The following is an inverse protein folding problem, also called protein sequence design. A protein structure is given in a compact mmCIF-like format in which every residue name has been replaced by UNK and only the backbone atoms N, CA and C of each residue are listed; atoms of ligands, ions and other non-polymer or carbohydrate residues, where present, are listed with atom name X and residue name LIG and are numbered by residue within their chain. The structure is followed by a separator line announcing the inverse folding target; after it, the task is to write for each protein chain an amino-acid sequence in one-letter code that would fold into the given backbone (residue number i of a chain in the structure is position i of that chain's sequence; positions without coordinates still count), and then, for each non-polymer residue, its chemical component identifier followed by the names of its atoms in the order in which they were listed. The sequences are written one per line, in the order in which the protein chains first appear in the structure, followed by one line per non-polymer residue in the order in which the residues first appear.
data_IF_346961290577
#
_entry.id   IF_346961290577
#
_cell.length_a   1.000
_cell.length_b   1.000
_cell.length_c   1.000
_cell.angle_alpha   90.00
_cell.angle_beta   90.00
_cell.angle_gamma   90.00
#
_symmetry.space_group_name_H-M   'P 1'
#
loop_
_entity.id
_entity.type
_entity.pdbx_description
1 polymer ?
#
# COMPACT_ATOMS: atom_id res chain seq x y z
N UNK A 1 -3.52 -11.32 -17.11
CA UNK A 1 -3.28 -11.45 -18.36
C UNK A 1 -3.29 -10.42 -19.02
N UNK A 2 -4.17 -9.30 -18.93
CA UNK A 2 -4.25 -7.67 -19.94
C UNK A 2 -3.18 -6.89 -18.95
N UNK A 3 -2.45 -6.61 -18.03
CA UNK A 3 -1.62 -5.56 -17.13
C UNK A 3 -0.24 -6.57 -17.12
N UNK A 4 -0.12 -7.94 -16.90
CA UNK A 4 1.12 -8.00 -16.88
C UNK A 4 2.17 -7.59 -18.16
N UNK A 5 3.54 -7.24 -17.70
CA UNK A 5 3.72 -7.57 -16.33
C UNK A 5 3.48 -6.30 -15.32
N UNK A 6 2.99 -5.49 -15.84
CA UNK A 6 3.32 -3.84 -15.52
C UNK A 6 1.92 -3.73 -14.24
N UNK A 7 1.93 -4.39 -13.75
CA UNK A 7 1.20 -4.26 -12.52
C UNK A 7 1.71 -4.03 -11.27
N UNK A 8 1.30 -3.33 -10.46
CA UNK A 8 1.76 -3.64 -9.17
C UNK A 8 0.74 -3.37 -7.63
N UNK A 9 1.07 -3.57 -6.52
CA UNK A 9 0.26 -3.84 -5.62
C UNK A 9 1.09 -2.74 -4.77
N UNK A 10 0.70 -1.28 -4.14
CA UNK A 10 0.86 -0.34 -3.09
C UNK A 10 -0.01 -1.36 -1.76
N UNK A 11 1.13 -1.52 -0.88
CA UNK A 11 0.88 -2.39 0.24
C UNK A 11 1.37 -1.16 1.38
N UNK A 12 0.91 -1.32 2.82
CA UNK A 12 1.33 -0.60 3.78
C UNK A 12 1.21 -1.86 4.70
N UNK A 13 0.89 -3.09 4.80
CA UNK A 13 1.03 -4.49 5.47
C UNK A 13 -0.17 -4.06 6.61
N UNK A 14 -1.20 -3.05 6.07
CA UNK A 14 -1.78 -3.88 7.22
C UNK A 14 -2.74 -5.29 6.53
N UNK A 15 -4.38 -5.61 7.23
CA UNK A 15 -4.79 -6.44 6.67
C UNK A 15 -5.35 -6.75 5.80
N UNK A 16 -5.60 -5.80 5.00
CA UNK A 16 -6.18 -5.51 3.39
C UNK A 16 -4.73 -5.38 2.43
N UNK A 17 -3.84 -5.08 2.79
CA UNK A 17 -2.76 -5.42 2.13
C UNK A 17 -1.88 -6.36 1.94
N UNK A 18 -1.56 -7.52 3.08
CA UNK A 18 -1.43 -8.57 3.66
C UNK A 18 -2.67 -9.41 2.77
N UNK A 19 -3.76 -9.50 3.11
CA UNK A 19 -4.73 -10.04 2.09
C UNK A 19 -4.58 -10.49 0.65
N UNK A 20 -4.31 -8.87 -0.20
CA UNK A 20 -3.67 -8.88 -1.42
C UNK A 20 -2.54 -9.36 -1.79
N UNK A 21 -1.47 -9.08 -1.03
CA UNK A 21 -0.40 -9.60 -1.05
C UNK A 21 -0.21 -10.95 -1.65
N UNK A 22 -0.48 -11.65 -0.62
CA UNK A 22 -1.16 -13.31 -0.52
C UNK A 22 -1.66 -14.01 -1.80
N UNK A 23 -2.76 -13.27 -1.95
CA UNK A 23 -3.37 -13.29 -3.73
C UNK A 23 -2.61 -12.99 -4.45
N UNK A 24 -1.58 -12.29 -4.61
CA UNK A 24 -1.33 -11.48 -6.21
C UNK A 24 0.28 -12.60 -5.78
N UNK A 25 0.59 -12.94 -4.90
CA UNK A 25 1.67 -13.37 -4.75
C UNK A 25 1.21 -15.47 -6.08
N UNK A 26 0.18 -15.55 -5.72
CA UNK A 26 -0.28 -16.73 -5.64
C UNK A 26 -0.81 -16.49 -7.34
N UNK A 27 -1.27 -15.60 -7.55
CA UNK A 27 -1.57 -15.55 -9.27
C UNK A 27 -0.23 -14.85 -10.42
N UNK A 28 0.48 -13.48 -9.72
CA UNK A 28 1.21 -12.97 -10.42
C UNK A 28 2.55 -12.50 -9.36
N UNK A 29 3.93 -13.72 -9.17
CA UNK A 29 4.95 -13.63 -8.10
C UNK A 29 5.50 -12.65 -8.57
N UNK A 30 6.05 -12.42 -9.93
CA UNK A 30 6.74 -11.36 -10.22
C UNK A 30 6.30 -9.83 -10.14
N UNK A 31 4.66 -9.16 -9.61
CA UNK A 31 4.28 -8.17 -9.59
C UNK A 31 4.99 -7.71 -8.17
N UNK A 32 4.99 -6.21 -8.63
CA UNK A 32 5.87 -5.78 -7.29
C UNK A 32 5.35 -5.58 -6.26
N UNK A 33 5.70 -5.93 -5.01
CA UNK A 33 4.30 -5.42 -3.70
C UNK A 33 5.27 -3.80 -3.36
N UNK A 34 4.84 -2.83 -3.86
CA UNK A 34 4.49 -1.73 -3.32
C UNK A 34 4.91 -0.76 -1.82
N UNK A 35 6.17 -0.73 -1.13
CA UNK A 35 6.14 -0.05 0.34
C UNK A 35 6.43 1.58 0.31
N UNK A 36 5.55 2.52 0.62
CA UNK A 36 6.06 3.84 0.82
C UNK A 36 6.57 3.54 1.95
N UNK A 37 7.80 3.75 2.23
CA UNK A 37 8.52 3.84 3.76
C UNK A 37 9.01 5.50 4.14
N UNK A 38 7.69 6.08 4.20
CA UNK A 38 7.56 7.75 4.85
C UNK A 38 9.02 7.77 6.05
N UNK A 39 9.27 6.96 6.27
CA UNK A 39 10.44 7.45 7.53
C UNK A 39 9.81 7.53 8.95
N UNK A 40 8.20 7.70 8.73
CA UNK A 40 7.74 7.65 10.18
C UNK A 40 6.81 6.04 10.84
N UNK A 41 7.10 5.20 10.02
CA UNK A 41 6.23 3.45 10.49
C UNK A 41 6.85 3.37 11.92
N UNK A 42 5.94 3.10 12.74
CA UNK A 42 6.33 1.84 13.78
C UNK A 42 7.30 1.11 13.21
N UNK A 43 8.68 0.47 14.32
CA UNK A 43 9.10 -0.55 13.93
C UNK A 43 8.85 -1.51 13.91
N UNK A 44 7.37 -1.92 14.60
CA UNK A 44 6.69 -3.08 14.76
C UNK A 44 6.19 -3.34 13.29
N UNK A 45 5.74 -2.29 12.53
CA UNK A 45 5.18 -2.25 11.19
C UNK A 45 6.31 -3.06 10.37
N UNK A 46 7.44 -2.41 10.25
CA UNK A 46 8.58 -2.71 9.60
C UNK A 46 9.24 -4.39 9.97
N UNK A 47 9.40 -4.52 11.28
CA UNK A 47 9.81 -5.92 11.26
C UNK A 47 8.28 -7.39 10.84
N UNK A 48 7.19 -6.60 11.01
CA UNK A 48 5.84 -7.41 10.40
C UNK A 48 5.87 -7.38 9.01
N UNK A 49 5.74 -6.60 8.43
CA UNK A 49 6.38 -5.93 6.91
C UNK A 49 7.96 -7.39 6.34
N UNK A 50 8.83 -7.04 6.83
CA UNK A 50 9.87 -8.03 6.76
C UNK A 50 9.57 -9.82 6.78
N UNK A 51 8.66 -9.66 8.15
CA UNK A 51 8.49 -11.07 8.64
C UNK A 51 6.82 -11.76 7.03
N UNK A 52 6.20 -11.06 6.52
CA UNK A 52 5.36 -11.28 5.44
C UNK A 52 6.04 -11.32 4.13
N UNK A 53 6.76 -10.39 3.68
CA UNK A 53 7.82 -10.56 2.87
C UNK A 53 9.00 -11.74 2.61
N UNK A 54 9.34 -12.10 3.84
CA UNK A 54 9.96 -13.16 3.71
C UNK A 54 9.05 -14.78 3.80
N UNK A 55 7.61 -14.64 4.79
CA UNK A 55 6.69 -15.85 4.41
C UNK A 55 6.33 -16.11 3.25
N UNK A 56 6.03 -14.85 2.41
CA UNK A 56 5.71 -15.17 1.32
C UNK A 56 6.73 -15.00 0.22
N UNK A 57 7.23 -14.86 0.34
CA UNK A 57 8.56 -14.57 -0.96
C UNK A 57 8.28 -13.28 -1.56
N UNK A 58 7.81 -12.32 -1.15
CA UNK A 58 6.77 -11.37 -2.51
C UNK A 58 8.44 -10.26 -2.63
N UNK A 59 8.02 -10.09 -3.92
CA UNK A 59 9.11 -8.82 -4.49
C UNK A 59 8.61 -7.78 -4.10
N UNK A 60 9.31 -7.24 -2.78
CA UNK A 60 9.33 -6.46 -2.34
C UNK A 60 9.82 -4.85 -2.87
N UNK A 61 9.15 -3.66 -3.65
CA UNK A 61 9.84 -2.33 -3.97
C UNK A 61 9.70 -1.36 -2.73
N UNK A 62 10.90 -0.79 -2.10
CA UNK A 62 10.16 0.11 -1.12
C UNK A 62 11.06 1.40 -1.58
N UNK A 63 9.53 2.55 -1.46
CA UNK A 63 9.56 3.92 -1.86
C UNK A 63 9.65 4.81 -1.00
N UNK A 64 10.88 5.76 -0.84
CA UNK A 64 11.47 6.98 -0.47
C UNK A 64 10.98 8.04 -0.49
N UNK A 65 10.93 8.96 0.27
CA UNK A 65 10.91 10.59 -0.01
C UNK A 65 12.39 11.26 -0.31
N UNK A 66 12.04 12.30 -1.05
CA UNK A 66 13.47 12.45 -2.20
C UNK A 66 14.30 13.49 -1.07
N UNK A 67 13.48 13.87 0.44
CA UNK A 67 13.89 14.12 1.46
C UNK A 67 14.31 13.16 2.48
N UNK A 68 15.42 12.81 2.54
CA UNK A 68 15.05 12.10 4.04
C UNK A 68 14.56 13.10 5.32
N UNK A 69 14.15 12.06 6.34
CA UNK A 69 13.34 12.36 7.18
C UNK A 69 14.41 13.49 8.27
N UNK A 70 16.02 13.23 8.32
CA UNK A 70 16.47 14.58 9.10
C UNK A 70 16.59 15.73 8.51
N UNK A 71 16.55 15.61 7.15
CA UNK A 71 16.47 17.09 6.21
C UNK A 71 14.96 17.64 6.45
N UNK A 72 14.17 16.39 6.35
CA UNK A 72 12.90 17.30 6.73
C UNK A 72 12.17 17.49 8.19
N UNK A 73 13.20 16.95 9.00
CA UNK A 73 13.03 17.48 10.49
C UNK A 73 13.33 18.80 10.47
N UNK A 74 14.52 19.26 9.62
CA UNK A 74 15.53 20.41 10.08
C UNK A 74 14.60 21.45 9.11
N UNK A 75 13.82 21.52 8.41
CA UNK A 75 12.94 22.13 7.31
C UNK A 75 11.29 22.15 8.07
N UNK A 76 11.05 21.26 8.17
CA UNK A 76 9.27 21.20 8.61
C UNK A 76 8.99 20.95 10.05
N UNK A 77 9.91 20.35 10.84
CA UNK A 77 9.73 19.61 12.29
C UNK A 77 9.05 18.20 11.65
N UNK A 78 9.26 17.34 12.77
CA UNK A 78 8.54 16.16 12.98
C UNK A 78 7.10 16.13 13.40
N UNK A 79 6.38 17.23 13.38
CA UNK A 79 5.51 17.65 13.59
C UNK A 79 4.16 18.05 12.73
N UNK A 80 5.14 17.96 11.67
CA UNK A 80 4.34 18.78 10.01
C UNK A 80 3.14 18.30 9.99
N UNK A 81 2.70 17.06 10.14
CA UNK A 81 1.38 15.78 9.95
C UNK A 81 0.32 16.77 10.54
N UNK A 82 0.60 17.07 11.84
CA UNK A 82 -0.39 18.01 12.78
C UNK A 82 -0.37 19.52 12.51
N UNK A 83 0.31 20.15 12.05
CA UNK A 83 0.19 21.73 11.11
C UNK A 83 -0.32 21.93 9.74
N UNK A 84 -0.46 21.02 8.79
CA UNK A 84 0.35 20.50 7.60
C UNK A 84 -0.11 19.61 7.05
N UNK A 85 -1.07 18.46 6.97
CA UNK A 85 -0.97 16.55 7.16
C UNK A 85 -0.92 17.00 5.35
N UNK A 86 -2.05 17.80 4.43
CA UNK A 86 -1.66 17.62 2.75
C UNK A 86 -0.11 17.70 2.65
N UNK A 87 0.35 18.76 3.05
CA UNK A 87 2.26 18.97 2.52
C UNK A 87 3.05 17.68 3.33
N UNK A 88 2.45 17.36 4.05
CA UNK A 88 3.14 16.27 5.00
C UNK A 88 2.96 14.71 4.21
N UNK A 89 1.64 14.56 3.85
CA UNK A 89 1.51 13.68 2.82
C UNK A 89 1.92 13.63 1.32
N UNK A 90 2.24 14.85 0.96
CA UNK A 90 2.52 15.44 -0.09
C UNK A 90 3.97 14.38 -0.32
N UNK A 91 5.00 15.01 0.46
CA UNK A 91 5.95 14.81 0.56
C UNK A 91 6.40 13.57 0.80
N UNK A 92 5.96 13.06 1.95
CA UNK A 92 6.31 11.27 2.16
C UNK A 92 6.27 10.37 1.90
N UNK A 93 4.41 10.50 0.95
CA UNK A 93 3.64 9.49 0.59
C UNK A 93 3.64 9.58 -0.89
N UNK A 94 2.33 10.80 -1.29
CA UNK A 94 2.45 11.39 -2.33
C UNK A 94 3.28 11.18 -3.63
N UNK A 95 4.19 11.63 -3.40
CA UNK A 95 5.57 12.22 -4.40
C UNK A 95 6.40 11.10 -4.43
N UNK A 96 6.62 10.05 -3.64
CA UNK A 96 7.42 8.84 -3.87
C UNK A 96 6.20 8.16 -4.96
N UNK A 97 5.04 8.14 -4.66
CA UNK A 97 4.27 6.99 -5.02
C UNK A 97 4.30 7.37 -6.82
N UNK A 98 4.08 8.86 -6.99
CA UNK A 98 4.09 9.64 -8.08
C UNK A 98 4.79 9.29 -9.31
N UNK A 99 5.65 8.78 -8.76
CA UNK A 99 7.35 9.34 -9.32
C UNK A 99 7.23 7.74 -9.67
N UNK A 100 6.97 6.81 -9.67
CA UNK A 100 6.85 5.33 -9.56
C UNK A 100 5.85 4.74 -10.52
N UNK A 101 4.87 5.32 -10.45
CA UNK A 101 3.33 4.97 -10.94
C UNK A 101 3.57 5.01 -12.83
N UNK A 102 4.31 5.73 -13.37
CA UNK A 102 4.72 6.32 -15.08
C UNK A 102 4.98 4.68 -15.46
N UNK A 103 6.17 4.01 -14.91
CA UNK A 103 5.84 2.41 -15.13
C UNK A 103 5.36 1.56 -15.15
N UNK A 104 4.00 1.97 -14.52
CA UNK A 104 3.04 0.78 -14.46
C UNK A 104 1.57 0.76 -15.12
N UNK A 105 1.29 -0.20 -15.53
CA UNK A 105 -0.19 0.09 -16.51
C UNK A 105 -1.42 -0.14 -15.00
N UNK A 106 -1.12 -0.71 -14.15
CA UNK A 106 -2.03 -1.17 -13.34
C UNK A 106 -2.33 -0.83 -11.86
N UNK A 107 -2.45 -0.44 -11.00
CA UNK A 107 -2.44 -0.11 -9.88
C UNK A 107 -3.38 -1.10 -9.12
N UNK A 108 -3.14 -1.88 -8.08
CA UNK A 108 -4.08 -2.36 -7.29
C UNK A 108 -3.78 -1.52 -5.76
N UNK A 109 -4.53 -1.82 -5.20
CA UNK A 109 -4.60 -1.20 -3.17
C UNK A 109 -6.10 -1.99 -2.86
N UNK A 110 -5.73 -1.91 -0.97
CA UNK A 110 -6.77 -2.59 -0.16
C UNK A 110 -7.41 -1.88 0.22
N UNK A 111 -7.91 -0.49 -0.34
CA UNK A 111 -9.23 0.14 -0.33
C UNK A 111 -10.69 -0.47 -0.49
N UNK A 112 -12.00 -0.47 0.58
CA UNK A 112 -12.67 -0.75 1.07
C UNK A 112 -13.54 -0.08 1.40
N UNK A 113 -15.11 -0.27 0.73
CA UNK A 113 -16.02 0.92 1.11
C UNK A 113 -16.47 1.08 2.79
N UNK A 114 -16.55 -0.05 3.45
CA UNK A 114 -16.61 0.15 5.13
C UNK A 114 -15.49 0.95 5.92
N UNK A 115 -14.46 1.28 5.32
CA UNK A 115 -13.34 1.85 6.10
C UNK A 115 -13.89 3.44 6.47
N UNK A 116 -14.05 3.75 5.29
CA UNK A 116 -15.09 5.56 5.96
C UNK A 116 -16.12 5.77 4.88
N UNK A 117 -16.77 6.94 5.25
CA UNK A 117 -18.16 7.17 4.75
C UNK A 117 -17.57 7.75 3.08
N UNK A 118 -16.46 8.25 2.81
CA UNK A 118 -15.97 8.83 1.59
C UNK A 118 -15.40 7.67 0.65
N UNK A 119 -15.16 6.83 1.23
CA UNK A 119 -15.43 5.54 0.06
C UNK A 119 -15.98 4.60 -0.19
N UNK A 120 -17.86 4.97 0.40
CA UNK A 120 -18.84 3.96 0.58
C UNK A 120 -18.98 3.48 -1.17
N UNK A 121 -18.80 4.66 -1.82
CA UNK A 121 -19.05 4.49 -3.66
C UNK A 121 -17.98 4.36 -4.41
N UNK A 122 -16.47 3.66 -4.01
CA UNK A 122 -15.45 3.77 -4.70
C UNK A 122 -15.96 2.08 -5.45
N UNK A 123 -15.63 2.58 -7.03
CA UNK A 123 -15.69 1.21 -7.73
C UNK A 123 -14.36 0.26 -7.62
N UNK A 124 -14.36 -1.04 -7.75
CA UNK A 124 -13.25 -2.02 -8.28
C UNK A 124 -12.40 -1.52 -9.04
N UNK A 125 -12.57 -0.65 -10.40
CA UNK A 125 -12.37 -0.52 -11.26
C UNK A 125 -12.20 1.47 -11.34
N UNK A 126 -11.29 1.77 -11.63
CA UNK A 126 -10.88 3.17 -11.64
C UNK A 126 -9.96 3.46 -13.06
N UNK A 127 -10.71 4.14 -13.87
CA UNK A 127 -9.45 4.75 -15.33
C UNK A 127 -8.95 6.15 -14.51
N UNK A 128 -7.38 6.02 -13.92
CA UNK A 128 -7.15 7.60 -13.90
C UNK A 128 -6.11 8.37 -15.22
N UNK A 129 -5.98 9.12 -15.27
CA UNK A 129 -4.87 10.32 -15.74
C UNK A 129 -4.13 8.87 -16.76
N UNK A 130 -3.87 9.62 -17.85
CA UNK A 130 -2.75 8.47 -18.70
C UNK A 130 -2.76 7.07 -18.61
N UNK A 131 -4.40 6.58 -18.95
CA UNK A 131 -4.19 5.19 -18.82
C UNK A 131 -3.95 4.12 -17.72
N UNK A 132 -3.85 4.69 -16.58
CA UNK A 132 -3.34 3.85 -15.47
C UNK A 132 -4.89 3.21 -14.73
N UNK A 133 -4.48 1.95 -14.88
CA UNK A 133 -6.32 1.56 -14.48
C UNK A 133 -5.42 1.41 -12.81
N UNK A 134 -6.46 2.27 -11.92
CA UNK A 134 -6.42 1.85 -10.29
C UNK A 134 -7.56 0.62 -10.01
N UNK A 135 -7.19 -0.37 -9.57
CA UNK A 135 -8.16 -1.77 -9.02
C UNK A 135 -8.32 -1.77 -7.42
N UNK A 136 -9.22 -1.68 -7.13
CA UNK A 136 -9.96 -2.09 -5.51
C UNK A 136 -10.28 -2.83 -5.25
N UNK A 137 -9.44 -4.59 -5.57
CA UNK A 137 -10.18 -5.93 -5.11
C UNK A 137 -11.28 -6.19 -3.85
N UNK A 138 -10.69 -5.36 -3.42
CA UNK A 138 -11.47 -5.45 -1.58
C UNK A 138 -12.79 -4.56 -1.47
N UNK A 139 -12.95 -3.96 -2.75
CA UNK A 139 -13.95 -2.85 -2.53
C UNK A 139 -15.81 -3.14 -1.22
N UNK A 140 -15.87 -4.38 -2.02
CA UNK A 140 -16.84 -5.26 -1.62
C UNK A 140 -16.81 -5.82 0.02
N UNK A 141 -15.31 -6.08 0.15
CA UNK A 141 -14.89 -6.68 1.40
C UNK A 141 -15.48 -5.87 2.83
N UNK A 142 -15.26 -6.70 3.67
CA UNK A 142 -15.64 -5.96 5.06
C UNK A 142 -14.60 -6.33 5.87
N UNK A 143 -14.48 -5.64 7.38
CA UNK A 143 -12.87 -6.10 7.93
C UNK A 143 -13.07 -7.34 8.64
N UNK A 144 -14.00 -8.14 8.44
CA UNK A 144 -14.46 -9.36 8.89
C UNK A 144 -13.91 -10.32 7.88
N UNK A 145 -14.30 -9.80 6.40
CA UNK A 145 -13.54 -11.00 5.83
C UNK A 145 -12.44 -11.27 5.30
N UNK A 146 -11.38 -9.91 5.79
CA UNK A 146 -10.12 -9.56 5.68
C UNK A 146 -9.54 -10.39 6.88
N UNK A 147 -9.99 -10.38 8.25
CA UNK A 147 -9.19 -10.96 9.16
C UNK A 147 -9.81 -12.07 8.89
N UNK A 148 -11.04 -13.16 8.49
CA UNK A 148 -10.78 -14.64 8.30
C UNK A 148 -10.28 -14.97 7.66
N UNK A 149 -10.19 -14.10 6.19
CA UNK A 149 -9.15 -14.51 5.12
C UNK A 149 -7.81 -14.72 6.09
N UNK A 150 -7.38 -13.45 7.01
CA UNK A 150 -5.91 -14.05 7.75
C UNK A 150 -6.18 -15.21 8.16
N UNK A 151 -6.64 -15.69 8.99
CA UNK A 151 -6.82 -16.61 10.01
C UNK A 151 -7.08 -18.31 9.19
N UNK A 152 -7.81 -18.12 8.16
CA UNK A 152 -8.20 -19.35 6.91
C UNK A 152 -6.54 -19.37 6.59
N UNK A 153 -6.00 -18.82 5.99
CA UNK A 153 -4.46 -18.96 5.50
C UNK A 153 -3.48 -19.16 6.67
N UNK A 154 -3.37 -18.84 7.92
CA UNK A 154 -3.03 -18.67 8.67
C UNK A 154 -1.74 -17.63 8.51
N UNK A 155 -2.18 -16.71 8.22
CA UNK A 155 -1.10 -15.14 8.26
C UNK A 155 -0.91 -14.78 9.67
N UNK A 156 -0.18 -13.80 9.87
CA UNK A 156 -0.24 -14.03 11.10
C UNK A 156 -0.79 -12.40 10.86
N UNK A 157 -1.27 -11.60 12.01
CA UNK A 157 -1.96 -10.02 12.57
C UNK A 157 -0.66 -9.48 12.64
N UNK A 158 -0.98 -8.25 12.48
CA UNK A 158 -0.19 -6.73 12.67
C UNK A 158 -0.35 -6.73 13.99
N UNK A 159 0.93 -6.64 14.70
CA UNK A 159 1.22 -6.64 16.47
C UNK A 159 0.45 -5.28 16.82
N UNK A 160 -0.22 -4.20 16.08
CA UNK A 160 -0.60 -3.24 16.87
C UNK A 160 -2.16 -3.22 15.72
#
# INVERSE_FOLDING_TARGET
ERFRPDVMLSCSFQHDGVVLAHMLHAIAPEAPVVFINTGFHFPETLAYRDEIVRRLNLRLVELEPIMPRPEFAARYGLDLYARNPDLCCHINKVEPLKRYLPSMRAWINGRRRDQASTRAAIPIVEELQGGLCKVNPLASWTSKDTFYYLERHGLPSHPL
#
